data_IF_782381882736
#
_entry.id   IF_782381882736
#
_cell.length_a   1.000
_cell.length_b   1.000
_cell.length_c   1.000
_cell.angle_alpha   90.00
_cell.angle_beta   90.00
_cell.angle_gamma   90.00
#
_symmetry.space_group_name_H-M   'P 1'
#
loop_
_entity.id
_entity.type
_entity.pdbx_description
1 polymer ?
#
# COMPACT_ATOMS: atom_id res chain seq x y z
N UNK A 1 -53.40 -1.90 4.08
CA UNK A 1 -52.21 -1.53 4.48
C UNK A 1 -50.69 -1.71 3.81
N UNK A 2 -50.48 -1.25 2.55
CA UNK A 2 -49.76 -1.56 1.68
C UNK A 2 -47.72 -0.91 2.57
N UNK A 3 -47.12 -1.48 3.04
CA UNK A 3 -45.93 -0.78 3.55
C UNK A 3 -44.92 -1.42 2.26
N UNK A 4 -44.35 -0.21 1.28
CA UNK A 4 -43.12 -0.28 0.86
C UNK A 4 -41.69 0.20 1.12
N UNK A 5 -40.82 -0.43 1.10
CA UNK A 5 -39.61 0.28 1.19
C UNK A 5 -38.48 -0.97 1.08
N UNK A 6 -37.61 -0.22 0.21
CA UNK A 6 -35.94 -0.55 0.33
C UNK A 6 -35.54 -1.69 -0.15
N UNK A 7 -35.17 -1.83 -1.52
CA UNK A 7 -34.51 -2.92 -2.24
C UNK A 7 -32.44 -2.83 -1.39
N UNK A 8 -32.49 -4.12 -0.74
CA UNK A 8 -31.01 -4.05 -0.13
C UNK A 8 -30.44 -4.67 -1.09
N UNK A 9 -29.83 -3.97 -2.78
CA UNK A 9 -28.76 -4.06 -3.13
C UNK A 9 -27.73 -3.93 -2.73
N UNK A 10 -27.04 -4.99 -1.82
CA UNK A 10 -25.36 -4.59 -1.37
C UNK A 10 -24.57 -5.37 -2.17
N UNK A 11 -23.78 -4.87 -2.70
CA UNK A 11 -22.53 -4.52 -3.20
C UNK A 11 -21.91 -5.60 -3.73
N UNK A 12 -21.76 -5.91 -4.90
CA UNK A 12 -20.49 -6.78 -5.07
C UNK A 12 -19.36 -6.35 -4.56
N UNK A 13 -18.87 -7.33 -4.50
CA UNK A 13 -17.13 -7.55 -3.80
C UNK A 13 -16.67 -8.39 -5.10
N UNK A 14 -16.32 -7.05 -5.73
CA UNK A 14 -15.48 -7.03 -7.08
C UNK A 14 -14.02 -7.53 -5.77
N UNK A 15 -13.58 -8.73 -5.38
CA UNK A 15 -12.44 -9.52 -5.13
C UNK A 15 -11.49 -9.02 -6.52
N UNK A 16 -10.94 -7.87 -6.46
CA UNK A 16 -9.73 -7.12 -7.09
C UNK A 16 -8.82 -8.56 -7.08
N UNK A 17 -9.19 -9.58 -7.76
CA UNK A 17 -7.47 -10.32 -8.25
C UNK A 17 -6.51 -9.11 -8.68
N UNK A 18 -5.85 -9.01 -7.77
CA UNK A 18 -4.44 -8.49 -7.52
C UNK A 18 -3.51 -9.66 -7.99
N UNK A 19 -3.56 -9.46 -9.02
CA UNK A 19 -2.31 -9.77 -9.77
C UNK A 19 -1.00 -9.65 -10.14
N UNK A 20 -0.26 -8.89 -8.79
CA UNK A 20 0.86 -8.61 -8.83
C UNK A 20 1.80 -9.77 -8.84
N UNK A 21 2.89 -9.76 -9.49
CA UNK A 21 3.25 -10.70 -9.89
C UNK A 21 4.35 -10.32 -9.02
N UNK A 22 4.76 -10.94 -7.92
CA UNK A 22 5.94 -10.28 -6.68
C UNK A 22 7.31 -10.86 -7.03
N UNK A 23 8.26 -10.37 -7.98
CA UNK A 23 9.15 -10.46 -8.65
C UNK A 23 10.24 -10.16 -7.25
N UNK A 24 10.26 -11.60 -6.63
CA UNK A 24 11.17 -11.68 -5.96
C UNK A 24 12.96 -11.80 -6.89
N UNK A 25 13.19 -10.24 -6.47
CA UNK A 25 14.53 -9.62 -7.43
C UNK A 25 15.05 -8.58 -6.40
N UNK A 26 15.45 -8.64 -4.94
CA UNK A 26 15.80 -7.29 -4.38
C UNK A 26 14.71 -7.00 -3.70
N UNK A 27 15.19 -7.18 -2.19
CA UNK A 27 13.82 -6.29 -0.97
C UNK A 27 14.30 -4.83 -0.97
N UNK A 28 14.42 -4.20 -1.62
CA UNK A 28 14.43 -2.35 -1.17
C UNK A 28 13.80 -2.02 -1.63
N UNK A 29 13.11 -1.44 -0.52
CA UNK A 29 11.97 -0.08 -0.95
C UNK A 29 11.91 0.33 -1.60
N UNK A 30 10.80 0.56 -2.21
CA UNK A 30 10.47 2.08 -3.46
C UNK A 30 9.99 2.62 -2.90
N UNK A 31 10.08 3.76 -3.72
CA UNK A 31 9.00 5.18 -3.87
C UNK A 31 7.54 5.30 -3.26
N UNK A 32 7.46 3.91 -4.54
CA UNK A 32 5.94 3.65 -4.82
C UNK A 32 5.97 2.92 -3.72
N UNK A 33 5.93 1.99 -2.99
CA UNK A 33 5.73 1.60 -2.11
C UNK A 33 6.09 1.78 -0.64
N UNK A 34 6.63 3.07 -0.72
CA UNK A 34 6.99 3.77 0.68
C UNK A 34 5.51 4.70 0.65
N UNK A 35 4.72 5.52 -0.49
CA UNK A 35 3.95 6.48 -1.06
C UNK A 35 2.19 5.64 -0.35
N UNK A 36 2.24 3.75 -0.76
CA UNK A 36 1.20 2.83 -0.69
C UNK A 36 1.04 2.83 0.86
N UNK A 37 2.27 3.22 1.48
CA UNK A 37 2.16 2.65 2.94
C UNK A 37 1.75 3.94 3.95
N UNK A 38 2.22 5.11 3.28
CA UNK A 38 2.04 6.44 3.69
C UNK A 38 0.31 6.51 3.70
N UNK A 39 0.08 6.42 2.66
CA UNK A 39 -1.67 6.57 1.91
C UNK A 39 -2.17 5.63 2.91
N UNK A 40 -1.36 4.47 3.37
CA UNK A 40 -2.60 3.54 4.18
C UNK A 40 -2.77 3.64 5.22
N UNK A 41 -1.85 4.67 5.89
CA UNK A 41 -1.35 5.19 7.23
C UNK A 41 -2.55 6.38 7.57
N UNK A 42 -2.34 7.34 6.66
CA UNK A 42 -3.48 8.45 6.72
C UNK A 42 -4.99 8.06 6.63
N UNK A 43 -5.20 6.94 5.93
CA UNK A 43 -6.24 6.73 5.77
C UNK A 43 -6.63 6.03 7.18
N UNK A 44 -5.80 5.22 7.83
CA UNK A 44 -6.21 4.71 8.87
C UNK A 44 -4.92 4.69 10.10
N UNK A 45 -5.27 6.31 10.56
CA UNK A 45 -4.17 6.28 11.84
C UNK A 45 -4.96 5.82 13.56
N UNK A 46 -5.28 5.11 13.57
CA UNK A 46 -5.33 4.23 14.78
C UNK A 46 -4.84 2.75 14.16
N UNK A 47 -4.06 2.44 13.09
CA UNK A 47 -3.95 1.24 12.63
C UNK A 47 -1.99 0.86 13.40
N UNK A 48 -1.80 0.09 13.77
CA UNK A 48 -0.54 -0.61 13.91
C UNK A 48 0.64 0.29 13.19
N UNK A 49 0.21 0.45 12.01
CA UNK A 49 1.63 1.09 10.53
C UNK A 49 1.14 2.58 10.97
N UNK A 50 0.87 2.79 11.19
CA UNK A 50 0.27 4.72 12.02
C UNK A 50 1.02 5.24 13.24
N UNK A 51 0.84 4.18 14.02
CA UNK A 51 0.84 4.40 15.50
C UNK A 51 2.42 3.91 15.51
N UNK A 52 3.05 2.82 14.99
CA UNK A 52 4.35 2.49 15.00
C UNK A 52 5.51 3.63 14.43
N UNK A 53 5.05 4.32 13.60
CA UNK A 53 6.06 5.23 12.80
C UNK A 53 6.71 4.06 11.44
N UNK A 54 5.98 3.28 10.98
CA UNK A 54 7.10 2.33 9.78
C UNK A 54 6.46 3.07 8.49
N UNK A 55 5.95 4.50 8.46
CA UNK A 55 5.71 4.99 7.06
C UNK A 55 6.47 5.92 6.80
N UNK A 56 7.17 6.60 8.28
CA UNK A 56 8.38 7.12 8.51
C UNK A 56 9.88 6.33 7.84
N UNK A 57 10.06 5.52 8.77
CA UNK A 57 10.74 4.60 8.08
C UNK A 57 10.90 3.77 6.37
N UNK A 58 9.78 3.53 5.99
CA UNK A 58 9.27 3.02 4.93
C UNK A 58 9.69 4.21 3.87
N UNK A 59 9.79 5.50 3.95
CA UNK A 59 10.30 6.66 2.82
C UNK A 59 11.92 6.74 3.05
N UNK A 60 12.13 6.34 4.08
CA UNK A 60 13.99 7.00 4.31
C UNK A 60 14.50 5.43 3.70
N UNK A 61 13.72 4.46 3.98
CA UNK A 61 14.37 2.97 3.46
C UNK A 61 14.12 3.65 1.69
N UNK A 62 13.02 3.90 1.24
CA UNK A 62 12.84 4.19 -0.33
C UNK A 62 13.54 5.38 -0.64
N UNK A 63 14.34 6.08 0.26
CA UNK A 63 15.22 7.10 -0.35
C UNK A 63 16.51 6.48 -0.56
N UNK A 64 17.11 5.92 0.56
CA UNK A 64 18.27 5.09 0.25
C UNK A 64 18.49 4.10 -0.63
N UNK A 65 17.46 3.35 -0.81
CA UNK A 65 17.19 2.39 -2.41
C UNK A 65 17.05 3.07 -3.52
N UNK A 66 16.70 4.22 -3.59
CA UNK A 66 17.47 5.11 -5.09
C UNK A 66 18.29 5.32 -5.13
N UNK A 67 19.21 5.71 -3.81
CA UNK A 67 20.81 5.90 -3.62
C UNK A 67 21.59 5.02 -4.61
N UNK A 68 21.18 3.82 -3.88
CA UNK A 68 21.75 2.53 -4.02
C UNK A 68 21.16 1.76 -5.04
N UNK A 69 20.15 2.20 -5.90
CA UNK A 69 19.80 1.65 -7.17
C UNK A 69 20.66 1.84 -8.82
N UNK A 70 21.39 3.79 -8.24
CA UNK A 70 21.44 4.16 -9.60
C UNK A 70 23.06 3.70 -9.55
N UNK A 71 23.84 2.98 -8.52
CA UNK A 71 25.49 2.67 -8.41
C UNK A 71 25.06 0.78 -8.59
N UNK A 72 24.05 0.36 -8.55
CA UNK A 72 23.84 -0.96 -9.33
C UNK A 72 23.49 -1.51 -10.84
N UNK A 73 23.90 -0.42 -11.77
CA UNK A 73 23.90 -0.25 -13.03
C UNK A 73 24.81 -0.85 -13.51
N UNK A 74 26.49 -1.28 -12.76
CA UNK A 74 27.14 -1.24 -13.49
C UNK A 74 28.00 -2.36 -12.64
N UNK A 75 27.30 -3.49 -13.20
CA UNK A 75 27.78 -4.98 -12.25
C UNK A 75 27.48 -6.57 -12.99
#
# INVERSE_FOLDING_TARGET
MAKGSGGSGKGGSNGGKGSGSGKSGGSSMSKEDASRIQSAADRHPDSDTAKSGFDERAQSAADRAENEQHSQADK
#
